data_IF_366241071312
#
_entry.id   IF_366241071312
#
_cell.length_a   1.000
_cell.length_b   1.000
_cell.length_c   1.000
_cell.angle_alpha   90.00
_cell.angle_beta   90.00
_cell.angle_gamma   90.00
#
_symmetry.space_group_name_H-M   'P 1'
#
loop_
_entity.id
_entity.type
_entity.pdbx_description
1 polymer ?
#
# COMPACT_ATOMS: atom_id res chain seq x y z
N UNK A 1 2.95 47.22 -48.51
CA UNK A 1 2.17 46.13 -48.32
C UNK A 1 2.38 44.59 -47.88
N UNK A 2 2.47 44.41 -46.70
CA UNK A 2 2.73 42.50 -46.68
C UNK A 2 2.17 41.97 -45.64
N UNK A 3 1.15 41.16 -45.83
CA UNK A 3 -0.02 40.53 -45.82
C UNK A 3 0.97 39.52 -43.98
N UNK A 4 0.54 39.52 -43.02
CA UNK A 4 0.94 38.89 -41.79
C UNK A 4 -0.46 37.48 -42.26
N UNK A 5 -0.22 36.75 -41.95
CA UNK A 5 -0.83 35.31 -41.70
C UNK A 5 -1.19 35.31 -40.15
N UNK A 6 -2.38 34.73 -39.86
CA UNK A 6 -2.23 34.41 -38.19
C UNK A 6 -1.81 32.79 -38.07
N UNK A 7 -1.25 32.58 -37.32
CA UNK A 7 -0.49 31.57 -36.68
C UNK A 7 -1.74 30.64 -36.02
N UNK A 8 -1.70 30.04 -36.48
CA UNK A 8 -3.17 28.66 -35.87
C UNK A 8 -2.49 27.93 -34.54
N UNK A 9 -2.62 28.67 -33.45
CA UNK A 9 -2.63 27.15 -32.51
C UNK A 9 -3.39 26.17 -32.30
N UNK A 10 -2.36 25.01 -32.90
CA UNK A 10 -3.05 23.82 -32.55
C UNK A 10 -2.68 23.39 -31.39
N UNK A 11 -3.83 23.10 -30.75
CA UNK A 11 -4.12 22.58 -29.03
C UNK A 11 -4.00 21.18 -29.47
N UNK A 12 -2.82 20.72 -29.07
CA UNK A 12 -2.46 19.48 -28.63
C UNK A 12 -3.06 19.09 -26.85
N UNK A 13 -4.20 18.69 -27.11
CA UNK A 13 -5.09 17.81 -26.36
C UNK A 13 -4.57 16.52 -25.94
N UNK A 14 -3.72 15.86 -25.85
CA UNK A 14 -3.30 14.15 -25.77
C UNK A 14 -2.12 14.09 -24.96
N UNK A 15 -2.44 13.29 -23.91
CA UNK A 15 -1.45 12.74 -23.11
C UNK A 15 -1.41 13.30 -21.28
N UNK A 16 -1.86 14.05 -20.65
CA UNK A 16 -1.75 14.68 -19.48
C UNK A 16 -2.40 13.64 -18.25
N UNK A 17 -3.41 12.99 -18.65
CA UNK A 17 -4.35 12.35 -17.71
C UNK A 17 -4.17 11.39 -16.98
N UNK A 18 -3.00 10.51 -17.29
CA UNK A 18 -2.99 9.18 -16.54
C UNK A 18 -1.36 9.90 -15.37
N UNK A 19 -0.87 11.23 -15.84
CA UNK A 19 0.37 11.65 -14.71
C UNK A 19 -0.35 12.14 -13.54
N UNK A 20 -1.42 12.80 -13.48
CA UNK A 20 -2.50 13.21 -12.76
C UNK A 20 -2.81 12.68 -11.37
N UNK A 21 -3.37 11.52 -11.69
CA UNK A 21 -4.29 10.87 -10.66
C UNK A 21 -3.08 9.65 -9.51
N UNK A 22 -1.77 9.38 -10.08
CA UNK A 22 -1.03 9.07 -8.92
C UNK A 22 -0.45 10.21 -8.82
N UNK A 23 -0.07 11.71 -9.29
CA UNK A 23 0.09 12.25 -8.21
C UNK A 23 -0.61 13.19 -7.27
N UNK A 24 -2.33 13.21 -7.30
CA UNK A 24 -2.95 13.33 -6.42
C UNK A 24 -3.06 12.67 -5.16
N UNK A 25 -2.76 10.76 -5.56
CA UNK A 25 -2.78 10.23 -4.57
C UNK A 25 -1.38 9.73 -3.47
N UNK A 26 -0.39 10.87 -4.23
CA UNK A 26 0.91 11.11 -3.45
C UNK A 26 0.33 12.05 -2.70
N UNK A 27 -0.24 12.95 -3.18
CA UNK A 27 -0.53 14.63 -2.51
C UNK A 27 -1.43 13.84 -1.01
N UNK A 28 -2.42 13.56 -1.44
CA UNK A 28 -3.96 13.20 -0.79
C UNK A 28 -3.26 12.04 0.24
N UNK A 29 -3.22 11.19 -0.04
CA UNK A 29 -3.17 9.60 0.68
C UNK A 29 -4.18 9.20 0.39
N UNK A 30 -4.76 9.02 -0.42
CA UNK A 30 -5.82 8.27 -1.22
C UNK A 30 -5.62 6.67 -1.83
N UNK A 31 -6.27 5.94 -1.14
CA UNK A 31 -5.49 4.28 -1.95
C UNK A 31 -6.60 4.24 -2.91
N UNK A 32 -7.75 5.02 -3.42
CA UNK A 32 -8.28 4.84 -4.74
C UNK A 32 -8.37 5.08 -5.75
N UNK A 33 -7.88 3.79 -6.70
CA UNK A 33 -7.25 3.74 -7.91
C UNK A 33 -5.73 3.25 -7.46
N UNK A 34 -4.86 3.21 -6.58
CA UNK A 34 -3.69 2.64 -6.53
C UNK A 34 -3.87 1.01 -6.00
N UNK A 35 -5.18 0.29 -5.22
CA UNK A 35 -5.28 -0.54 -4.45
C UNK A 35 -6.68 -1.37 -5.11
N UNK A 36 -7.18 -2.59 -5.03
CA UNK A 36 -8.20 -2.99 -5.43
C UNK A 36 -8.31 -4.58 -4.37
N UNK A 37 -9.65 -4.66 -4.42
CA UNK A 37 -10.10 -5.50 -3.40
C UNK A 37 -9.51 -6.78 -4.02
N UNK A 38 -9.32 -7.78 -3.24
CA UNK A 38 -8.60 -9.36 -3.70
C UNK A 38 -7.05 -9.27 -4.49
N UNK A 39 -6.54 -7.81 -4.53
CA UNK A 39 -5.00 -7.54 -4.97
C UNK A 39 -4.29 -8.39 -4.13
N UNK A 40 -3.39 -9.28 -4.56
CA UNK A 40 -2.18 -9.69 -3.63
C UNK A 40 -1.51 -8.44 -3.14
N UNK A 41 -1.10 -8.78 -1.83
CA UNK A 41 -0.64 -8.59 -0.78
C UNK A 41 1.11 -7.61 -1.32
N UNK A 42 2.01 -8.45 -2.12
CA UNK A 42 3.12 -8.34 -2.24
C UNK A 42 2.85 -6.53 -3.28
N UNK A 43 1.76 -6.96 -4.68
CA UNK A 43 1.69 -5.75 -5.16
C UNK A 43 0.92 -5.04 -4.48
N UNK A 44 0.25 -4.85 -3.39
CA UNK A 44 -0.20 -4.20 -2.75
C UNK A 44 0.34 -3.09 -1.76
N UNK A 45 1.40 -3.87 -1.60
CA UNK A 45 2.93 -3.03 -0.81
C UNK A 45 3.81 -2.27 -1.42
N UNK A 46 4.11 -2.59 -2.31
CA UNK A 46 4.78 -1.97 -3.27
C UNK A 46 4.09 -0.90 -4.16
N UNK A 47 2.67 -0.56 -4.41
CA UNK A 47 2.65 -0.22 -4.95
C UNK A 47 2.42 1.32 -3.77
N UNK A 48 1.96 1.47 -2.55
CA UNK A 48 1.23 2.23 -1.77
C UNK A 48 3.14 3.00 -1.03
N UNK A 49 4.36 1.57 -0.97
CA UNK A 49 5.41 2.76 -0.44
C UNK A 49 5.74 3.57 -1.82
N UNK A 50 5.55 2.95 -2.76
CA UNK A 50 5.95 3.98 -3.81
C UNK A 50 5.09 5.54 -4.09
N UNK A 51 3.74 5.18 -3.30
CA UNK A 51 2.83 6.41 -2.84
C UNK A 51 3.51 6.99 -1.84
N UNK A 52 4.48 6.70 -1.19
CA UNK A 52 4.67 7.77 0.16
C UNK A 52 4.01 7.33 1.42
N UNK A 53 3.38 6.03 1.67
CA UNK A 53 2.85 5.49 2.38
C UNK A 53 4.16 4.98 3.13
N UNK A 54 4.70 4.90 4.39
CA UNK A 54 5.28 4.01 5.34
C UNK A 54 4.50 3.16 6.57
N UNK A 55 5.39 2.13 6.58
CA UNK A 55 4.77 0.76 7.47
C UNK A 55 4.67 1.49 9.24
N UNK A 56 4.00 1.67 9.20
CA UNK A 56 3.63 1.88 11.15
C UNK A 56 3.74 0.64 11.68
N UNK A 57 5.30 0.67 12.77
CA UNK A 57 5.91 -0.11 13.60
C UNK A 57 4.80 -0.28 14.52
N UNK A 58 4.27 -1.57 15.12
CA UNK A 58 3.59 -2.11 15.99
C UNK A 58 4.81 -2.29 16.81
N UNK A 59 4.82 -2.10 18.02
CA UNK A 59 5.69 -2.24 19.28
C UNK A 59 5.28 -4.23 20.04
N UNK A 60 3.64 -4.19 20.03
CA UNK A 60 2.86 -5.10 20.32
C UNK A 60 2.91 -6.69 19.50
N UNK A 61 3.47 -6.22 18.31
CA UNK A 61 3.45 -7.34 17.10
C UNK A 61 3.44 -8.62 17.32
N UNK A 62 4.57 -8.78 18.01
CA UNK A 62 5.76 -10.05 18.25
C UNK A 62 4.60 -10.86 20.05
N UNK A 63 3.93 -9.94 20.45
CA UNK A 63 2.82 -10.47 21.62
C UNK A 63 1.73 -11.09 20.91
N UNK A 64 1.39 -9.81 19.96
CA UNK A 64 0.26 -10.15 19.24
C UNK A 64 0.07 -11.45 18.34
N UNK A 65 1.02 -11.39 17.52
CA UNK A 65 1.05 -12.47 16.38
C UNK A 65 1.09 -14.22 17.33
N UNK A 66 2.40 -14.30 17.72
CA UNK A 66 2.98 -15.33 18.78
C UNK A 66 2.39 -15.53 20.13
N UNK A 67 1.37 -14.81 20.61
CA UNK A 67 1.06 -14.78 22.18
C UNK A 67 1.88 -14.54 22.94
N UNK A 68 3.28 -14.01 22.82
CA UNK A 68 4.20 -13.68 23.49
C UNK A 68 4.81 -12.79 23.29
N UNK A 69 5.52 -11.69 24.30
CA UNK A 69 6.79 -11.06 23.78
C UNK A 69 7.97 -11.84 23.12
N UNK A 70 8.55 -11.09 21.97
CA UNK A 70 10.01 -11.17 22.11
C UNK A 70 9.98 -12.47 20.66
N UNK A 71 9.30 -12.61 19.41
CA UNK A 71 8.91 -13.88 18.34
C UNK A 71 10.82 -14.12 17.81
N UNK A 72 10.67 -14.83 17.09
CA UNK A 72 12.10 -15.18 16.38
C UNK A 72 12.70 -14.36 16.63
N UNK A 73 13.92 -14.61 16.58
CA UNK A 73 15.19 -13.91 17.07
C UNK A 73 16.25 -13.91 15.52
N UNK A 74 15.74 -14.45 14.60
CA UNK A 74 15.93 -14.37 13.08
C UNK A 74 15.69 -13.72 12.05
N UNK A 75 15.75 -13.85 10.83
CA UNK A 75 15.07 -13.22 9.81
C UNK A 75 13.64 -13.92 9.37
N UNK A 76 13.29 -14.63 10.49
CA UNK A 76 11.95 -15.81 10.11
C UNK A 76 10.78 -15.13 11.13
N UNK A 77 10.92 -13.90 11.89
CA UNK A 77 10.17 -13.31 12.31
C UNK A 77 9.51 -12.31 11.28
N UNK A 78 8.35 -12.35 11.20
CA UNK A 78 7.54 -11.35 10.31
C UNK A 78 7.11 -10.61 10.86
N UNK A 79 7.23 -10.24 12.29
CA UNK A 79 6.84 -8.63 12.68
C UNK A 79 8.44 -8.14 11.96
N UNK A 80 9.16 -8.11 11.97
CA UNK A 80 10.52 -7.60 11.23
C UNK A 80 10.54 -7.28 10.23
N UNK A 81 10.28 -8.92 8.98
CA UNK A 81 9.98 -8.61 7.45
C UNK A 81 8.59 -7.85 7.32
N UNK A 82 7.63 -7.50 8.27
CA UNK A 82 6.46 -6.46 7.74
C UNK A 82 6.45 -5.68 8.57
N UNK A 83 7.08 -4.85 8.83
CA UNK A 83 6.79 -3.84 10.38
C UNK A 83 5.74 -3.10 10.68
N UNK A 84 4.80 -3.08 9.16
CA UNK A 84 3.62 -2.96 9.34
C UNK A 84 2.37 -3.62 9.97
N UNK A 85 2.34 -4.68 10.46
CA UNK A 85 2.13 -5.90 10.82
C UNK A 85 2.11 -5.42 12.17
N UNK A 86 0.00 -5.62 12.63
CA UNK A 86 -0.21 -5.33 14.35
C UNK A 86 -0.85 -6.98 14.38
N UNK A 87 -1.62 -7.50 14.14
CA UNK A 87 -1.99 -9.09 14.92
C UNK A 87 -1.93 -9.88 13.25
N UNK A 88 -2.54 -11.05 13.67
CA UNK A 88 -2.70 -11.66 12.77
C UNK A 88 -3.43 -13.01 13.44
N UNK A 89 -4.88 -13.54 13.39
CA UNK A 89 -5.68 -14.58 13.80
C UNK A 89 -5.38 -15.89 13.26
N UNK A 90 -5.40 -16.78 13.90
CA UNK A 90 -5.39 -18.52 13.73
C UNK A 90 -6.13 -18.97 12.20
N UNK A 91 -6.76 -17.99 11.90
CA UNK A 91 -8.20 -18.33 10.47
C UNK A 91 -7.83 -17.81 9.54
N UNK A 92 -6.41 -16.54 9.87
CA UNK A 92 -5.82 -15.95 8.75
C UNK A 92 -5.88 -14.57 8.37
N UNK A 93 -6.94 -14.06 9.49
CA UNK A 93 -7.01 -12.13 9.03
C UNK A 93 -5.82 -11.40 9.77
N UNK A 94 -5.19 -10.65 9.05
CA UNK A 94 -3.97 -9.75 9.53
C UNK A 94 -4.49 -8.61 9.36
N UNK A 95 -4.25 -7.60 10.73
CA UNK A 95 -4.61 -6.42 10.31
C UNK A 95 -3.02 -5.63 10.49
N UNK A 96 -2.93 -4.53 9.52
CA UNK A 96 -1.42 -3.60 9.29
C UNK A 96 -2.25 -2.64 9.11
N UNK A 97 -0.91 -1.32 9.53
CA UNK A 97 -1.36 -0.10 9.51
C UNK A 97 0.00 0.58 8.66
N UNK A 98 -0.18 2.03 7.72
CA UNK A 98 0.80 2.81 6.94
C UNK A 98 0.45 4.20 7.60
N UNK A 99 0.80 4.62 7.39
CA UNK A 99 0.94 6.01 7.36
C UNK A 99 1.58 6.63 6.14
N UNK A 100 0.74 7.95 5.80
CA UNK A 100 1.10 8.74 4.53
C UNK A 100 1.77 9.92 5.14
N UNK A 101 2.98 9.84 4.71
CA UNK A 101 4.03 10.77 5.56
C UNK A 101 3.68 12.31 5.06
N UNK A 102 2.78 12.67 3.71
CA UNK A 102 2.47 14.37 3.26
C UNK A 102 1.82 15.07 4.57
N UNK A 103 0.84 13.86 4.44
CA UNK A 103 -0.76 14.09 5.39
C UNK A 103 -0.49 14.01 6.37
N UNK A 104 0.23 12.95 6.80
CA UNK A 104 -0.21 12.52 8.15
C UNK A 104 -1.33 11.14 8.67
N UNK A 105 -1.82 10.81 7.41
CA UNK A 105 -3.03 10.18 7.31
C UNK A 105 -2.58 8.38 7.79
N UNK A 106 -3.17 7.79 8.68
CA UNK A 106 -3.41 6.35 8.98
C UNK A 106 -4.64 5.64 8.13
N UNK A 107 -4.05 4.42 7.73
CA UNK A 107 -4.69 3.65 7.27
C UNK A 107 -4.81 2.38 8.04
N UNK A 108 -5.84 1.44 8.19
CA UNK A 108 -5.69 -0.02 8.44
C UNK A 108 -6.01 -0.81 7.25
N UNK A 109 -5.29 -1.69 7.15
CA UNK A 109 -5.37 -2.96 5.86
C UNK A 109 -5.45 -4.09 6.59
N UNK A 110 -7.01 -5.00 6.08
CA UNK A 110 -7.03 -6.28 6.64
C UNK A 110 -6.72 -7.02 5.51
N UNK A 111 -6.12 -8.09 5.91
CA UNK A 111 -5.41 -8.67 4.93
C UNK A 111 -5.97 -10.41 5.61
N UNK A 112 -6.15 -11.34 4.17
CA UNK A 112 -6.30 -12.85 4.57
C UNK A 112 -5.72 -13.97 3.85
N UNK A 113 -5.13 -14.58 4.62
CA UNK A 113 -4.26 -16.14 4.19
C UNK A 113 -3.12 -16.24 4.90
N UNK A 114 -2.39 -16.76 4.25
CA UNK A 114 -1.09 -17.01 4.71
C UNK A 114 -0.06 -16.03 5.05
N UNK A 115 0.20 -15.33 5.89
CA UNK A 115 1.60 -13.97 6.05
C UNK A 115 2.77 -14.61 5.51
N UNK A 116 3.10 -16.30 6.08
CA UNK A 116 4.04 -16.64 6.04
C UNK A 116 4.33 -16.49 4.24
N UNK A 117 3.57 -16.58 3.56
CA UNK A 117 3.97 -16.27 1.79
C UNK A 117 3.52 -15.08 0.99
N UNK A 118 3.74 -13.71 1.60
CA UNK A 118 3.71 -12.65 1.68
C UNK A 118 4.68 -12.35 0.58
N UNK A 119 5.61 -12.34 0.15
CA UNK A 119 6.53 -12.46 -0.97
C UNK A 119 6.05 -13.02 -2.24
N UNK A 120 5.06 -14.10 -2.12
CA UNK A 120 5.19 -14.94 -3.61
C UNK A 120 4.49 -13.72 -4.16
N UNK A 121 4.81 -14.05 -5.80
CA UNK A 121 3.81 -12.96 -6.63
C UNK A 121 3.27 -13.72 -6.88
N UNK A 122 1.87 -12.81 -7.55
CA UNK A 122 1.06 -13.16 -8.47
C UNK A 122 -0.08 -14.30 -7.32
N UNK A 123 -0.80 -14.98 -8.35
CA UNK A 123 -1.67 -16.16 -7.68
C UNK A 123 -1.02 -17.22 -6.25
N UNK A 124 0.03 -17.11 -6.74
CA UNK A 124 1.00 -18.20 -5.06
C UNK A 124 1.34 -17.42 -4.20
N UNK A 125 1.14 -16.27 -3.88
CA UNK A 125 0.95 -15.61 -2.77
C UNK A 125 -0.59 -15.99 -2.31
N UNK A 126 -0.81 -16.23 -1.35
CA UNK A 126 -2.12 -16.55 -0.39
C UNK A 126 -2.87 -15.45 0.45
N UNK A 127 -1.90 -14.28 0.51
CA UNK A 127 -2.19 -12.98 1.59
C UNK A 127 -2.94 -12.17 0.37
N UNK A 128 -4.32 -11.96 0.58
CA UNK A 128 -5.05 -10.93 0.02
C UNK A 128 -5.55 -9.89 0.51
N UNK A 129 -5.41 -8.48 0.02
CA UNK A 129 -5.93 -7.65 0.99
C UNK A 129 -7.73 -7.20 0.77
N UNK A 130 -8.24 -7.30 1.52
CA UNK A 130 -9.70 -7.46 1.48
C UNK A 130 -10.86 -6.28 2.20
N UNK A 131 -9.81 -5.50 2.49
CA UNK A 131 -10.37 -4.11 3.40
C UNK A 131 -9.20 -3.18 3.72
N UNK A 132 -9.71 -1.81 3.83
CA UNK A 132 -9.11 -0.80 4.04
C UNK A 132 -9.98 0.25 4.62
N UNK A 133 -9.60 1.13 5.39
CA UNK A 133 -9.92 2.08 6.56
C UNK A 133 -9.37 2.90 6.53
N UNK A 134 -9.66 4.06 6.73
CA UNK A 134 -8.64 5.63 7.12
C UNK A 134 -9.02 5.71 8.52
N UNK A 135 -8.48 6.14 9.54
CA UNK A 135 -8.28 6.05 10.42
C UNK A 135 -8.19 7.74 11.42
#
# INVERSE_FOLDING_TARGET
MKRFRPFQYVVLFGLAVTSAVAAQAVETGQLDGIVDEQMNYLQFRTAILGATWTPLVDPQCDANVYGRPGGPKDDTNICRQLPELESCSGDGYCSMYFVHEPSGRKVQVVTYGDYARWELPGGQSDLAVIEWSYQ
#
